data_IF_802241806164
#
_entry.id   IF_802241806164
#
_cell.length_a   1.000
_cell.length_b   1.000
_cell.length_c   1.000
_cell.angle_alpha   90.00
_cell.angle_beta   90.00
_cell.angle_gamma   90.00
#
_symmetry.space_group_name_H-M   'P 1'
#
loop_
_entity.id
_entity.type
_entity.pdbx_description
1 polymer ?
#
# COMPACT_ATOMS: atom_id res chain seq x y z
N UNK A 1 -19.69 1.16 1.06
CA UNK A 1 -19.27 -0.28 1.58
C UNK A 1 -18.32 -1.46 1.40
N UNK A 2 -17.28 -1.66 1.93
CA UNK A 2 -16.31 -2.72 1.48
C UNK A 2 -16.42 -3.44 2.74
N UNK A 3 -17.26 -4.39 1.56
CA UNK A 3 -17.07 -6.22 2.13
C UNK A 3 -16.03 -6.53 2.21
N UNK A 4 -15.12 -6.89 3.23
CA UNK A 4 -14.33 -7.41 3.65
C UNK A 4 -14.67 -8.92 3.32
N UNK A 5 -14.14 -9.20 1.79
CA UNK A 5 -14.69 -10.15 1.09
C UNK A 5 -13.68 -11.31 1.62
N UNK A 6 -14.49 -12.26 1.56
CA UNK A 6 -13.78 -13.77 2.13
C UNK A 6 -12.48 -14.31 1.38
N UNK A 7 -11.27 -13.44 1.55
CA UNK A 7 -9.73 -14.13 1.56
C UNK A 7 -9.47 -14.18 2.53
N UNK A 8 -8.46 -15.04 2.38
CA UNK A 8 -7.18 -15.67 3.58
C UNK A 8 -7.03 -14.21 4.38
N UNK A 9 -5.77 -14.46 5.23
CA UNK A 9 -5.28 -13.74 6.00
C UNK A 9 -4.26 -12.70 5.18
N UNK A 10 -4.48 -11.60 5.07
CA UNK A 10 -3.37 -10.55 4.30
C UNK A 10 -1.72 -11.28 4.50
N UNK A 11 -1.26 -11.13 3.48
CA UNK A 11 -0.04 -11.61 4.00
C UNK A 11 1.14 -10.19 3.98
N UNK A 12 1.72 -10.38 5.04
CA UNK A 12 2.55 -9.44 5.29
C UNK A 12 3.90 -9.08 4.28
N UNK A 13 3.72 -10.09 3.17
CA UNK A 13 4.67 -9.97 2.25
C UNK A 13 4.16 -8.56 1.02
N UNK A 14 3.38 -8.09 1.07
CA UNK A 14 3.10 -6.79 0.55
C UNK A 14 3.07 -5.25 1.04
N UNK A 15 3.88 -5.70 2.37
CA UNK A 15 4.12 -4.55 3.28
C UNK A 15 5.58 -3.58 2.52
N UNK A 16 5.48 -2.24 2.24
CA UNK A 16 7.07 -2.07 1.83
C UNK A 16 7.90 -1.67 2.63
N UNK A 17 7.83 -2.03 4.35
CA UNK A 17 8.12 -2.28 5.25
C UNK A 17 7.86 -2.99 6.09
N UNK A 18 8.50 -4.43 6.61
CA UNK A 18 8.35 -5.38 7.49
C UNK A 18 9.31 -5.88 8.53
N UNK A 19 8.26 -5.55 10.13
CA UNK A 19 9.63 -5.56 11.49
C UNK A 19 9.17 -7.16 11.39
N UNK A 20 9.83 -8.19 11.95
CA UNK A 20 9.87 -9.35 12.42
C UNK A 20 10.67 -9.85 13.77
N UNK A 21 9.65 -10.33 14.64
CA UNK A 21 10.23 -10.69 15.89
C UNK A 21 10.41 -9.70 16.76
N UNK A 22 9.82 -8.48 16.72
CA UNK A 22 10.34 -7.23 17.72
C UNK A 22 10.51 -7.35 19.02
N UNK A 23 11.17 -7.15 19.56
CA UNK A 23 11.64 -7.25 21.14
C UNK A 23 10.59 -6.70 21.34
N UNK A 24 9.59 -7.12 22.80
CA UNK A 24 8.78 -6.08 23.33
C UNK A 24 9.15 -5.79 24.47
N UNK A 25 8.98 -4.33 25.06
CA UNK A 25 8.15 -3.83 24.24
C UNK A 25 9.20 -3.05 22.73
N UNK A 26 8.22 -2.94 21.80
CA UNK A 26 8.54 -2.33 20.43
C UNK A 26 8.56 -0.94 20.37
N UNK A 27 9.31 0.29 19.93
CA UNK A 27 9.45 1.40 19.25
C UNK A 27 9.56 1.39 17.74
N UNK A 28 8.98 1.46 16.74
CA UNK A 28 9.93 2.12 15.38
C UNK A 28 9.13 3.44 14.78
N UNK A 29 9.86 3.94 13.96
CA UNK A 29 8.97 4.39 12.63
C UNK A 29 8.35 4.08 11.71
N UNK A 30 7.58 4.71 11.67
CA UNK A 30 6.32 4.83 10.10
C UNK A 30 7.32 4.98 9.27
N UNK A 31 7.49 4.15 8.10
CA UNK A 31 8.28 5.04 7.12
C UNK A 31 7.71 5.40 5.65
N UNK A 32 7.41 6.91 5.98
CA UNK A 32 7.00 8.10 5.72
C UNK A 32 5.73 8.77 6.03
N UNK A 33 5.70 8.69 7.18
CA UNK A 33 4.48 9.16 8.36
C UNK A 33 3.63 8.01 7.91
N UNK A 34 2.34 8.83 8.40
CA UNK A 34 1.13 7.84 8.22
C UNK A 34 -0.24 9.08 7.31
N UNK A 35 -0.65 8.14 5.95
CA UNK A 35 -1.59 9.02 5.35
C UNK A 35 -2.94 8.20 4.98
N UNK A 36 -3.80 8.85 4.43
CA UNK A 36 -5.21 8.37 4.34
C UNK A 36 -4.82 7.35 3.09
N UNK A 37 -5.17 6.06 3.88
CA UNK A 37 -5.45 4.83 2.56
C UNK A 37 -4.29 3.99 3.04
N UNK A 38 -2.81 3.74 3.84
CA UNK A 38 -2.26 3.57 4.26
C UNK A 38 -2.31 2.48 5.59
N UNK A 39 -2.04 0.77 5.83
CA UNK A 39 -2.70 0.00 6.54
C UNK A 39 -1.31 -0.39 7.16
N UNK A 40 -1.47 -0.43 8.61
CA UNK A 40 -0.59 -1.11 9.63
C UNK A 40 -1.26 -2.82 9.91
N UNK A 41 -0.37 -3.70 9.55
CA UNK A 41 -1.11 -4.86 10.06
C UNK A 41 0.24 -5.40 11.06
N UNK A 42 -0.48 -5.74 12.11
CA UNK A 42 0.25 -6.71 13.47
C UNK A 42 -0.33 -8.20 13.16
N UNK A 43 0.66 -9.13 13.10
CA UNK A 43 0.75 -10.33 14.29
C UNK A 43 1.20 -10.44 14.63
N UNK A 44 0.53 -11.13 15.67
CA UNK A 44 1.14 -11.84 17.14
C UNK A 44 0.32 -13.12 17.44
N UNK A 45 1.06 -13.12 19.04
CA UNK A 45 0.11 -13.87 20.18
C UNK A 45 -0.47 -13.71 21.05
N UNK A 46 -1.45 -13.98 21.70
CA UNK A 46 -1.46 -13.05 23.22
C UNK A 46 -1.35 -14.38 23.99
N UNK A 47 -0.22 -14.22 25.17
CA UNK A 47 0.22 -15.23 25.79
C UNK A 47 -0.85 -15.77 26.90
N UNK A 48 -0.88 -16.66 27.52
CA UNK A 48 -2.03 -17.47 28.27
C UNK A 48 -2.35 -16.13 29.47
N UNK A 49 -1.25 -15.69 30.22
CA UNK A 49 -1.26 -14.80 30.73
C UNK A 49 -1.38 -13.99 30.92
N UNK A 50 -2.13 -13.12 30.00
CA UNK A 50 -1.79 -11.51 29.22
C UNK A 50 -3.13 -10.90 30.31
N UNK A 51 -2.64 -9.82 30.49
CA UNK A 51 -3.76 -8.78 31.28
C UNK A 51 -4.72 -7.85 30.43
N UNK A 52 -3.22 -7.12 29.71
CA UNK A 52 -3.45 -6.45 28.28
C UNK A 52 -2.41 -5.76 27.64
N UNK A 53 -2.30 -5.71 26.03
CA UNK A 53 -1.54 -4.89 25.37
C UNK A 53 -2.12 -3.82 25.05
N UNK A 54 -1.06 -2.95 24.72
CA UNK A 54 -1.29 -1.80 23.85
C UNK A 54 0.11 -1.85 22.26
N UNK A 55 -1.19 -0.97 21.60
CA UNK A 55 -0.87 -0.36 20.39
C UNK A 55 -0.90 0.92 20.36
N UNK A 56 0.37 1.77 20.26
CA UNK A 56 0.46 3.43 20.02
C UNK A 56 0.93 3.78 18.69
N UNK A 57 -0.16 5.21 18.39
CA UNK A 57 0.42 5.66 17.03
C UNK A 57 0.29 6.69 17.55
N UNK A 58 1.91 7.03 17.47
CA UNK A 58 2.49 8.43 18.45
C UNK A 58 3.10 9.80 17.35
N UNK A 59 3.19 11.09 17.90
CA UNK A 59 3.70 11.77 16.76
C UNK A 59 5.17 11.68 17.46
N UNK A 60 5.94 11.77 17.44
CA UNK A 60 7.41 11.01 17.58
C UNK A 60 7.56 9.80 18.89
N UNK A 61 8.38 9.57 19.62
CA UNK A 61 9.14 8.95 20.55
C UNK A 61 9.99 9.44 22.08
N UNK A 62 9.56 10.86 21.92
CA UNK A 62 9.92 11.83 23.50
C UNK A 62 9.40 10.88 24.42
N UNK A 63 9.72 10.40 25.46
CA UNK A 63 8.94 10.32 26.90
C UNK A 63 9.63 11.18 27.67
N UNK A 64 9.86 12.26 27.72
CA UNK A 64 9.74 14.03 28.06
C UNK A 64 10.33 15.28 27.75
N UNK A 65 8.49 15.82 27.70
CA UNK A 65 7.58 15.23 27.92
C UNK A 65 6.99 14.18 26.80
N UNK A 66 6.21 13.48 27.03
CA UNK A 66 5.86 12.42 26.49
C UNK A 66 4.83 12.91 25.33
N UNK A 67 5.39 11.92 24.02
CA UNK A 67 4.67 12.18 22.82
C UNK A 67 3.23 12.31 22.71
N UNK A 68 2.89 13.29 21.94
CA UNK A 68 1.30 12.98 21.80
C UNK A 68 0.50 11.44 21.29
N UNK A 69 0.00 10.94 21.27
CA UNK A 69 -0.57 9.34 21.01
C UNK A 69 -2.05 9.67 20.15
N UNK A 70 -1.36 9.53 19.15
CA UNK A 70 -2.77 9.98 18.10
C UNK A 70 -3.52 9.07 18.28
N UNK A 71 -3.41 7.73 18.47
CA UNK A 71 -4.32 6.47 18.65
C UNK A 71 -3.67 5.53 19.38
N UNK A 72 -4.62 5.28 20.67
CA UNK A 72 -4.23 4.44 21.55
C UNK A 72 -5.14 3.17 21.25
N UNK A 73 -4.89 2.39 21.46
CA UNK A 73 -5.75 0.75 20.90
C UNK A 73 -5.09 0.31 22.48
N UNK A 74 -6.02 -0.94 23.00
CA UNK A 74 -5.79 -1.48 24.37
C UNK A 74 -6.67 -2.54 24.77
N UNK A 75 -6.41 -3.64 24.20
CA UNK A 75 -7.00 -5.12 24.67
C UNK A 75 -6.92 -5.33 25.45
N UNK A 76 -7.86 -5.57 26.74
CA UNK A 76 -8.18 -5.69 27.83
C UNK A 76 -8.54 -7.21 27.92
N UNK A 77 -8.00 -8.17 28.77
CA UNK A 77 -8.43 -9.30 29.54
C UNK A 77 -8.66 -9.42 30.67
N UNK A 78 -9.17 -8.49 31.89
CA UNK A 78 -9.66 -8.73 33.42
C UNK A 78 -11.17 -9.48 33.12
N UNK A 79 -11.59 -9.13 34.14
CA UNK A 79 -13.09 -9.65 34.45
C UNK A 79 -13.98 -8.99 33.50
N UNK A 80 -13.66 -7.69 32.83
CA UNK A 80 -14.64 -7.09 32.35
C UNK A 80 -13.91 -7.19 30.80
N UNK A 81 -13.55 -8.06 30.24
CA UNK A 81 -12.92 -8.18 28.87
C UNK A 81 -13.00 -7.07 27.69
N UNK A 82 -12.40 -6.27 27.56
CA UNK A 82 -12.94 -4.91 26.27
C UNK A 82 -11.30 -4.39 25.72
N UNK A 83 -12.07 -3.46 24.42
CA UNK A 83 -11.20 -2.84 23.68
C UNK A 83 -11.05 -1.22 24.07
N UNK A 84 -10.21 -1.00 24.74
CA UNK A 84 -10.22 0.87 25.22
C UNK A 84 -8.99 1.70 24.23
N UNK A 85 -9.82 2.98 23.55
CA UNK A 85 -9.82 3.66 22.64
C UNK A 85 -9.31 4.89 23.13
N UNK A 86 -8.02 5.56 22.89
CA UNK A 86 -7.96 6.95 23.05
C UNK A 86 -6.67 7.77 22.81
N UNK A 87 -7.00 9.14 23.19
CA UNK A 87 -5.99 10.08 22.32
C UNK A 87 -5.40 10.81 23.31
N UNK A 88 -3.70 10.77 23.11
CA UNK A 88 -2.72 11.80 24.28
C UNK A 88 -2.46 12.76 23.82
N UNK A 89 -2.74 13.98 24.37
CA UNK A 89 -2.31 15.83 23.58
C UNK A 89 -1.63 16.00 25.01
N UNK A 90 -0.71 16.68 24.52
CA UNK A 90 0.32 17.35 25.79
C UNK A 90 0.09 16.48 27.02
N UNK A 91 0.90 15.52 27.18
CA UNK A 91 0.62 14.56 28.28
C UNK A 91 -0.76 14.21 29.47
N UNK A 92 -1.90 14.25 28.17
CA UNK A 92 -3.06 14.31 29.03
C UNK A 92 -4.16 13.50 28.44
N UNK A 93 -4.75 12.65 28.56
CA UNK A 93 -5.66 11.70 27.95
C UNK A 93 -7.09 12.29 27.97
N UNK A 94 -7.39 12.05 26.56
CA UNK A 94 -9.01 12.93 25.82
C UNK A 94 -9.68 11.74 26.56
N UNK A 95 -11.16 11.70 25.84
CA UNK A 95 -12.65 10.89 26.57
C UNK A 95 -12.27 9.22 25.84
N UNK A 96 -12.22 8.71 27.00
CA UNK A 96 -12.50 7.14 26.32
C UNK A 96 -13.69 6.42 25.91
N UNK A 97 -12.79 6.19 24.44
CA UNK A 97 -13.82 5.08 23.62
C UNK A 97 -14.03 3.42 24.45
N UNK A 98 -14.48 2.83 24.73
CA UNK A 98 -14.12 1.18 25.28
C UNK A 98 -15.43 0.58 24.84
N UNK A 99 -14.81 -0.53 24.17
CA UNK A 99 -15.91 -1.72 23.25
C UNK A 99 -16.00 -2.51 23.97
N UNK A 100 -16.95 -3.03 24.43
CA UNK A 100 -17.10 -4.75 25.20
C UNK A 100 -17.08 -5.97 24.54
N UNK A 101 -16.59 -6.30 23.32
CA UNK A 101 -15.95 -6.99 22.52
C UNK A 101 -15.25 -7.03 22.09
N UNK A 102 -14.15 -8.29 23.11
CA UNK A 102 -12.54 -8.27 22.65
C UNK A 102 -12.34 -9.73 21.81
N UNK A 103 -11.99 -8.72 20.54
CA UNK A 103 -11.72 -10.31 19.91
C UNK A 103 -10.67 -11.29 20.02
N UNK A 104 -9.65 -10.89 20.74
CA UNK A 104 -8.65 -11.45 20.92
C UNK A 104 -8.60 -12.44 22.22
N UNK A 105 -7.87 -13.30 21.63
CA UNK A 105 -7.75 -14.55 22.91
C UNK A 105 -6.47 -14.98 23.45
N UNK A 106 -6.57 -15.24 24.69
CA UNK A 106 -5.11 -15.84 25.56
C UNK A 106 -5.04 -17.11 25.16
N UNK A 107 -3.46 -17.43 24.92
CA UNK A 107 -2.99 -18.27 23.88
C UNK A 107 -3.30 -18.16 22.96
N UNK A 108 -4.13 -17.18 21.65
CA UNK A 108 -4.22 -17.71 20.12
C UNK A 108 -3.68 -16.32 19.83
N UNK A 109 -3.24 -16.79 18.22
CA UNK A 109 -2.82 -15.86 17.20
C UNK A 109 -4.03 -14.56 17.20
N UNK A 110 -3.30 -13.44 16.37
CA UNK A 110 -4.24 -12.87 15.83
C UNK A 110 -3.77 -12.08 14.41
N UNK A 111 -4.70 -11.16 14.01
CA UNK A 111 -3.90 -10.06 12.79
C UNK A 111 -4.54 -9.47 13.23
N UNK A 112 -4.48 -8.09 13.30
CA UNK A 112 -5.07 -6.71 13.83
C UNK A 112 -4.32 -5.98 12.32
N UNK A 113 -5.30 -5.55 11.97
CA UNK A 113 -5.37 -4.14 10.52
C UNK A 113 -6.29 -3.31 11.02
N UNK A 114 -4.61 -2.06 11.09
CA UNK A 114 -5.27 -0.92 10.96
C UNK A 114 -5.50 0.09 9.82
N UNK A 115 -6.94 0.86 9.37
CA UNK A 115 -6.36 1.33 7.86
C UNK A 115 -6.88 2.83 8.46
N UNK A 116 -5.96 3.29 7.87
CA UNK A 116 -6.06 5.19 8.24
C UNK A 116 -6.97 5.46 6.72
N UNK A 117 -8.24 5.77 7.71
CA UNK A 117 -9.22 6.36 6.48
C UNK A 117 -9.09 8.07 6.67
N UNK A 118 -9.62 8.73 5.50
CA UNK A 118 -9.89 10.22 5.91
C UNK A 118 -10.83 10.81 6.96
N UNK A 119 -11.73 10.40 7.76
CA UNK A 119 -12.10 10.46 8.59
C UNK A 119 -11.53 10.06 10.21
N UNK A 120 -10.70 8.64 10.03
CA UNK A 120 -10.53 8.45 11.35
C UNK A 120 -10.02 6.67 11.42
N UNK A 121 -9.31 5.90 12.20
CA UNK A 121 -8.54 4.82 12.00
C UNK A 121 -10.10 3.56 12.01
N UNK A 122 -10.16 2.76 10.92
CA UNK A 122 -10.93 2.12 11.37
C UNK A 122 -10.07 0.17 11.33
N UNK A 123 -10.59 -0.36 12.37
CA UNK A 123 -9.55 -1.60 13.10
C UNK A 123 -10.71 -2.68 12.91
N UNK A 124 -9.32 -3.62 12.37
CA UNK A 124 -10.38 -5.17 11.84
C UNK A 124 -9.45 -6.11 12.83
N UNK A 125 -10.11 -7.29 13.40
CA UNK A 125 -9.28 -8.59 13.95
C UNK A 125 -9.32 -9.67 13.49
N UNK A 126 -8.55 -10.47 13.01
CA UNK A 126 -8.87 -11.52 11.99
C UNK A 126 -10.14 -11.53 11.19
N UNK A 127 -9.81 -10.69 10.16
CA UNK A 127 -11.03 -10.90 9.37
C UNK A 127 -12.24 -9.72 9.67
N UNK A 128 -12.46 -9.82 10.49
CA UNK A 128 -13.79 -8.60 10.99
C UNK A 128 -13.67 -7.47 11.44
N UNK A 129 -14.33 -6.79 11.51
CA UNK A 129 -14.32 -5.12 11.51
C UNK A 129 -14.51 -5.01 12.88
N UNK A 130 -13.72 -4.29 13.63
CA UNK A 130 -14.21 -4.51 15.06
C UNK A 130 -14.33 -2.59 15.78
N UNK A 131 -14.04 -2.17 14.80
CA UNK A 131 -14.32 -0.35 15.38
C UNK A 131 -13.66 0.58 14.71
N UNK A 132 -14.81 1.41 14.66
CA UNK A 132 -13.80 2.99 13.75
C UNK A 132 -13.35 4.07 14.91
N UNK A 133 -12.24 4.95 14.70
CA UNK A 133 -11.91 5.88 15.88
C UNK A 133 -11.90 7.19 15.25
N UNK A 134 -12.78 7.67 15.35
CA UNK A 134 -12.50 9.79 14.72
C UNK A 134 -11.12 9.78 14.88
N UNK A 135 -10.46 10.71 14.05
CA UNK A 135 -9.14 11.67 13.95
C UNK A 135 -9.32 12.57 15.11
N UNK A 136 -8.50 12.31 16.45
CA UNK A 136 -8.45 13.40 17.44
C UNK A 136 -6.82 14.50 17.39
N UNK A 137 -6.57 14.03 16.20
CA UNK A 137 -4.83 14.08 15.85
C UNK A 137 -5.17 14.14 14.24
N UNK A 138 -4.42 15.22 13.48
CA UNK A 138 -3.92 14.94 12.23
C UNK A 138 -3.07 13.44 12.13
N UNK A 139 -4.11 13.07 10.75
CA UNK A 139 -2.70 11.49 11.01
C UNK A 139 -1.48 11.95 10.69
N UNK A 140 -1.31 13.14 9.45
CA UNK A 140 -0.19 13.12 8.85
C UNK A 140 1.37 13.72 9.77
N UNK A 141 0.99 13.94 11.19
CA UNK A 141 2.08 14.09 12.19
C UNK A 141 2.54 12.98 12.78
N UNK A 142 1.80 11.56 12.61
CA UNK A 142 1.82 10.64 13.10
C UNK A 142 3.26 9.64 12.45
N UNK A 143 4.33 9.26 13.03
CA UNK A 143 5.80 9.12 12.63
C UNK A 143 6.18 7.99 13.31
N UNK A 144 5.39 7.45 14.42
CA UNK A 144 5.70 6.62 15.52
C UNK A 144 5.02 5.28 16.08
N UNK A 145 5.43 3.95 15.70
CA UNK A 145 4.59 3.04 16.17
C UNK A 145 5.11 2.11 16.76
N UNK A 146 4.62 2.47 18.27
CA UNK A 146 4.73 1.04 19.40
C UNK A 146 3.70 0.41 20.22
N UNK A 147 4.45 -0.69 20.44
CA UNK A 147 3.73 -2.14 20.90
C UNK A 147 3.94 -2.67 22.05
N UNK A 148 3.64 -2.68 23.15
CA UNK A 148 4.04 -3.01 24.63
C UNK A 148 2.84 -3.93 25.13
N UNK A 149 3.46 -4.29 26.31
CA UNK A 149 2.55 -5.54 27.26
C UNK A 149 2.25 -6.94 27.20
N UNK A 150 1.48 -7.73 27.22
CA UNK A 150 1.02 -8.76 27.14
C UNK A 150 1.27 -9.60 25.73
N UNK A 151 1.90 -9.27 24.99
CA UNK A 151 1.96 -9.63 23.54
C UNK A 151 2.90 -10.46 23.17
N UNK A 152 2.97 -10.77 22.31
CA UNK A 152 4.06 -11.64 21.50
C UNK A 152 4.25 -11.16 19.62
N UNK A 153 4.73 -10.45 19.46
CA UNK A 153 4.48 -9.98 17.57
C UNK A 153 5.91 -11.01 16.61
N UNK A 154 4.88 -11.62 15.75
CA UNK A 154 5.86 -12.10 14.86
C UNK A 154 6.16 -11.47 13.66
N UNK A 155 4.94 -10.48 13.39
CA UNK A 155 5.49 -9.33 12.30
C UNK A 155 4.67 -8.12 12.15
N UNK A 156 4.93 -7.04 11.78
CA UNK A 156 4.42 -5.50 11.64
C UNK A 156 4.72 -5.24 10.19
N UNK A 157 3.36 -5.36 9.30
CA UNK A 157 4.11 -4.72 8.13
C UNK A 157 3.13 -3.34 8.32
N UNK A 158 3.92 -2.42 7.27
CA UNK A 158 3.41 -1.47 7.04
C UNK A 158 2.92 -0.82 5.11
N UNK A 159 1.72 -1.36 4.94
CA UNK A 159 1.37 -0.95 3.72
C UNK A 159 1.22 0.12 2.93
N UNK A 160 2.30 0.77 2.40
CA UNK A 160 1.88 2.10 2.24
C UNK A 160 -0.08 2.09 1.42
N UNK A 161 -0.66 3.42 0.75
CA UNK A 161 -1.56 3.73 -0.16
C UNK A 161 -1.01 3.08 -1.52
N UNK A 162 0.02 2.83 -1.65
CA UNK A 162 0.23 2.08 -2.93
C UNK A 162 -0.89 1.08 -3.23
N UNK A 163 -1.71 2.04 -4.08
CA UNK A 163 -3.09 1.83 -4.42
C UNK A 163 -2.68 0.10 -5.41
N UNK A 164 -1.55 -0.01 -5.61
CA UNK A 164 -1.08 -1.37 -6.74
C UNK A 164 -0.42 -2.53 -5.51
N UNK A 165 -1.39 -3.43 -5.48
CA UNK A 165 -0.86 -4.53 -4.62
C UNK A 165 0.06 -5.54 -5.47
N UNK A 166 0.99 -6.26 -5.27
CA UNK A 166 1.98 -7.21 -5.80
C UNK A 166 1.01 -8.59 -5.18
N UNK A 167 0.47 -8.88 -6.36
CA UNK A 167 -0.28 -10.49 -6.81
C UNK A 167 1.22 -11.62 -5.89
N UNK A 168 2.21 -11.46 -6.30
CA UNK A 168 3.48 -11.77 -5.99
C UNK A 168 3.76 -11.82 -4.86
N UNK A 169 3.57 -10.77 -3.69
CA UNK A 169 4.19 -10.50 -2.86
C UNK A 169 5.68 -9.98 -3.11
N UNK A 170 5.94 -9.47 -4.15
CA UNK A 170 7.26 -9.16 -4.77
C UNK A 170 7.09 -8.18 -5.84
N UNK A 171 8.39 -7.81 -6.17
CA UNK A 171 8.84 -6.94 -7.63
C UNK A 171 9.08 -8.08 -8.35
N UNK A 172 8.97 -9.17 -8.34
CA UNK A 172 9.64 -10.18 -9.25
C UNK A 172 8.71 -9.92 -10.65
N UNK A 173 9.32 -10.36 -12.02
CA UNK A 173 8.85 -9.97 -13.13
C UNK A 173 8.71 -11.45 -13.97
N UNK A 174 7.59 -11.75 -14.28
CA UNK A 174 6.40 -11.23 -14.92
C UNK A 174 5.99 -10.37 -12.95
N UNK A 175 5.45 -8.82 -13.24
CA UNK A 175 5.30 -8.53 -12.08
C UNK A 175 3.56 -8.51 -11.99
N UNK A 176 2.46 -8.62 -11.23
CA UNK A 176 1.14 -8.42 -11.60
C UNK A 176 0.82 -7.46 -10.24
N UNK A 177 0.34 -6.73 -10.68
CA UNK A 177 -0.66 -5.06 -9.61
C UNK A 177 -1.41 -5.19 -9.44
N UNK A 178 -2.77 -4.93 -8.50
CA UNK A 178 -3.89 -4.98 -8.38
C UNK A 178 -4.37 -3.24 -8.17
N UNK A 179 -4.85 -2.82 -8.67
CA UNK A 179 -5.44 -1.25 -8.64
C UNK A 179 -7.06 -1.25 -7.89
N UNK A 180 -6.75 -1.37 -6.45
CA UNK A 180 -8.29 -1.71 -6.02
C UNK A 180 -9.26 -1.02 -6.35
N UNK A 181 -9.36 0.65 -7.17
CA UNK A 181 -10.45 1.42 -7.31
C UNK A 181 -10.37 1.97 -8.89
N UNK A 182 -9.56 1.10 -9.30
CA UNK A 182 -9.18 1.20 -10.55
C UNK A 182 -8.40 2.85 -10.88
N UNK A 183 -7.90 3.53 -12.16
CA UNK A 183 -7.67 4.44 -11.98
C UNK A 183 -8.57 5.58 -11.99
N UNK A 184 -7.95 7.15 -11.89
CA UNK A 184 -8.90 8.35 -12.06
C UNK A 184 -7.76 9.41 -12.10
N UNK A 185 -8.42 10.54 -12.39
CA UNK A 185 -7.71 11.85 -13.13
C UNK A 185 -7.03 12.60 -12.08
N UNK A 186 -5.55 12.49 -12.27
CA UNK A 186 -4.78 13.27 -11.28
C UNK A 186 -3.93 11.95 -10.55
N UNK A 187 -4.09 11.07 -10.39
CA UNK A 187 -3.32 9.84 -9.85
C UNK A 187 -1.95 9.90 -11.30
N UNK A 188 -1.24 9.15 -10.74
CA UNK A 188 -0.01 8.74 -11.48
C UNK A 188 0.67 7.48 -10.68
N UNK A 189 1.51 6.84 -11.76
CA UNK A 189 2.20 5.49 -11.19
C UNK A 189 3.78 5.95 -11.47
N UNK A 190 4.43 5.78 -10.74
CA UNK A 190 6.01 5.50 -10.54
C UNK A 190 6.70 3.89 -10.63
N UNK A 191 7.10 4.00 -11.48
CA UNK A 191 8.12 2.51 -11.66
C UNK A 191 9.42 2.57 -12.21
N UNK A 192 9.82 2.23 -11.34
CA UNK A 192 11.54 2.44 -11.04
C UNK A 192 12.40 0.93 -11.13
N UNK A 193 13.28 1.09 -12.20
CA UNK A 193 13.58 -0.02 -12.14
C UNK A 193 15.34 0.14 -12.64
N UNK A 194 15.54 -0.96 -13.13
CA UNK A 194 16.92 -1.00 -14.00
C UNK A 194 16.76 -2.12 -15.41
N UNK A 195 17.12 -1.64 -16.29
CA UNK A 195 17.01 -2.44 -18.14
C UNK A 195 18.02 -3.46 -18.16
N UNK A 196 18.02 -4.54 -17.81
CA UNK A 196 18.90 -6.12 -18.05
C UNK A 196 20.37 -5.40 -19.12
N UNK A 197 20.99 -6.25 -19.16
CA UNK A 197 22.49 -5.97 -19.76
C UNK A 197 22.48 -6.40 -20.97
N UNK A 198 21.57 -7.16 -21.18
CA UNK A 198 20.97 -7.36 -22.93
C UNK A 198 19.94 -7.89 -23.13
N UNK A 199 19.22 -6.26 -23.32
CA UNK A 199 17.41 -6.32 -23.12
C UNK A 199 17.18 -6.57 -24.81
N UNK A 200 16.29 -7.16 -25.03
CA UNK A 200 15.33 -7.38 -26.75
C UNK A 200 14.01 -6.36 -26.29
N UNK A 201 13.41 -6.35 -25.51
CA UNK A 201 12.17 -5.41 -25.06
C UNK A 201 11.82 -5.95 -23.48
N UNK A 202 11.06 -4.76 -22.89
CA UNK A 202 9.91 -4.61 -21.67
C UNK A 202 8.80 -4.33 -22.29
N UNK A 203 7.71 -4.63 -21.19
CA UNK A 203 6.72 -4.21 -21.71
C UNK A 203 5.52 -3.41 -19.96
N UNK A 204 5.05 -2.50 -20.41
CA UNK A 204 4.32 -2.11 -19.45
C UNK A 204 2.64 -2.61 -19.94
N UNK A 205 1.92 -2.74 -18.88
CA UNK A 205 0.17 -2.73 -19.48
C UNK A 205 -0.54 -2.60 -18.13
N UNK A 206 -1.48 -1.56 -18.37
CA UNK A 206 -2.27 -1.15 -17.86
C UNK A 206 -3.64 -1.72 -17.91
N UNK A 207 -4.46 -2.78 -17.99
CA UNK A 207 -5.27 -3.75 -17.79
C UNK A 207 -6.34 -4.14 -16.77
N UNK A 208 -7.75 -4.44 -17.95
CA UNK A 208 -9.46 -4.44 -17.14
C UNK A 208 -9.21 -6.10 -16.42
N UNK A 209 -8.66 -6.39 -15.10
CA UNK A 209 -8.62 -7.75 -15.13
C UNK A 209 -9.70 -8.68 -15.16
N UNK A 210 -10.97 -8.28 -15.13
CA UNK A 210 -12.21 -8.90 -15.67
C UNK A 210 -12.14 -9.47 -17.39
N UNK A 211 -11.58 -8.28 -17.98
CA UNK A 211 -11.87 -8.95 -19.57
C UNK A 211 -10.77 -8.96 -20.01
N UNK A 212 -9.80 -8.94 -19.36
CA UNK A 212 -8.29 -8.68 -20.49
C UNK A 212 -7.77 -7.99 -21.04
N UNK A 213 -8.54 -6.82 -21.32
CA UNK A 213 -8.73 -5.71 -21.99
C UNK A 213 -7.42 -4.98 -21.48
N UNK A 214 -6.50 -4.15 -22.77
CA UNK A 214 -5.22 -3.51 -21.86
C UNK A 214 -5.35 -1.76 -23.09
N UNK A 215 -5.83 -1.03 -21.39
CA UNK A 215 -6.06 -0.05 -21.67
C UNK A 215 -4.86 1.05 -22.19
N UNK A 216 -4.19 0.37 -21.74
CA UNK A 216 -2.64 1.02 -22.44
C UNK A 216 -2.12 0.11 -22.30
N UNK A 217 -0.94 -0.54 -23.41
CA UNK A 217 0.24 -1.54 -23.58
C UNK A 217 1.40 -0.17 -24.32
N UNK A 218 2.38 -0.23 -23.15
CA UNK A 218 3.46 0.28 -23.63
C UNK A 218 4.82 -1.12 -23.63
N UNK A 219 5.97 -0.85 -24.80
CA UNK A 219 6.60 -1.66 -25.35
C UNK A 219 7.85 -0.74 -25.89
N UNK A 220 8.50 -0.40 -25.08
CA UNK A 220 10.16 -0.62 -25.79
C UNK A 220 10.82 -1.60 -26.35
N UNK A 221 11.37 -1.41 -27.32
CA UNK A 221 11.91 -2.19 -28.22
C UNK A 221 13.49 -1.82 -28.41
N UNK A 222 14.45 -1.96 -27.80
CA UNK A 222 15.81 -1.96 -27.57
C UNK A 222 16.98 -1.91 -29.30
N UNK A 223 16.86 -3.06 -29.59
CA UNK A 223 17.46 -2.87 -31.03
C UNK A 223 17.29 -2.09 -31.71
N UNK A 224 15.67 -2.08 -32.63
CA UNK A 224 15.12 -0.69 -33.10
C UNK A 224 14.47 0.70 -32.47
N UNK A 225 15.02 1.26 -31.23
CA UNK A 225 14.86 1.99 -30.86
C UNK A 225 13.13 2.46 -30.70
N UNK A 226 12.91 1.82 -31.10
CA UNK A 226 10.81 1.91 -31.24
C UNK A 226 10.42 1.68 -29.72
N UNK A 227 9.30 2.83 -28.88
CA UNK A 227 8.59 2.48 -28.30
C UNK A 227 7.09 2.66 -28.39
N UNK A 228 6.87 1.50 -28.54
CA UNK A 228 5.25 1.15 -29.05
C UNK A 228 4.31 1.21 -28.34
N UNK A 229 3.20 2.24 -28.03
CA UNK A 229 2.41 2.39 -27.61
C UNK A 229 0.95 1.72 -28.44
N UNK A 230 0.12 1.12 -27.40
CA UNK A 230 -1.24 0.67 -28.19
C UNK A 230 -2.24 0.68 -27.12
N UNK A 231 -3.12 -0.31 -27.53
CA UNK A 231 -4.60 -0.46 -26.41
C UNK A 231 -4.60 -1.98 -27.23
N UNK A 232 -5.08 -2.74 -26.07
CA UNK A 232 -5.73 -4.41 -26.87
C UNK A 232 -7.49 -4.23 -26.29
N UNK A 233 -8.16 -4.44 -27.03
CA UNK A 233 -9.49 -4.46 -26.51
C UNK A 233 -10.17 -5.45 -27.46
N UNK A 234 -11.19 -5.90 -27.18
CA UNK A 234 -12.43 -6.78 -26.97
C UNK A 234 -11.72 -7.84 -28.45
N UNK A 235 -10.47 -8.40 -28.30
CA UNK A 235 -9.92 -9.41 -28.84
C UNK A 235 -8.81 -9.06 -29.67
N UNK A 236 -8.69 -7.71 -30.20
CA UNK A 236 -7.60 -7.12 -30.99
C UNK A 236 -6.51 -6.02 -30.56
N UNK A 237 -5.62 -5.90 -31.58
CA UNK A 237 -4.86 -4.56 -31.43
C UNK A 237 -5.33 -3.25 -32.44
N UNK A 238 -4.91 -2.13 -31.59
CA UNK A 238 -5.42 -1.10 -32.44
C UNK A 238 -4.14 -0.45 -33.30
N UNK A 239 -4.76 0.66 -33.52
CA UNK A 239 -3.87 1.45 -34.14
C UNK A 239 -1.90 1.52 -33.55
N UNK A 240 -0.85 1.18 -33.66
CA UNK A 240 0.13 1.17 -32.73
C UNK A 240 0.46 3.24 -33.20
N UNK A 241 0.67 3.14 -31.80
CA UNK A 241 1.63 4.53 -31.78
C UNK A 241 3.05 4.58 -31.41
N UNK A 242 3.71 5.15 -32.47
CA UNK A 242 5.44 4.86 -32.61
C UNK A 242 6.44 6.27 -32.28
N UNK A 243 5.59 7.13 -32.33
CA UNK A 243 6.38 8.97 -32.61
C UNK A 243 7.00 9.27 -31.03
N UNK A 244 8.24 9.59 -31.43
CA UNK A 244 9.07 9.90 -30.07
C UNK A 244 10.04 10.92 -30.56
N UNK A 245 10.36 11.78 -29.46
CA UNK A 245 11.72 12.90 -29.55
C UNK A 245 12.66 12.00 -29.36
N UNK A 246 13.20 11.48 -28.40
CA UNK A 246 14.04 9.81 -28.37
C UNK A 246 13.69 9.02 -27.82
N UNK A 247 14.85 8.12 -27.61
CA UNK A 247 14.86 6.85 -27.20
C UNK A 247 14.89 6.67 -25.68
N UNK A 248 14.07 6.56 -24.15
CA UNK A 248 15.13 7.00 -23.51
C UNK A 248 15.43 6.11 -22.63
N UNK A 249 15.30 4.38 -23.28
CA UNK A 249 16.44 3.21 -22.50
C UNK A 249 17.45 3.23 -23.07
N UNK A 250 18.45 2.49 -22.02
CA UNK A 250 19.43 2.17 -22.65
C UNK A 250 19.88 0.62 -21.67
N UNK A 251 20.56 -0.28 -22.12
CA UNK A 251 21.08 -1.33 -21.89
C UNK A 251 21.89 -1.18 -20.05
N UNK A 252 21.22 -1.94 -19.20
CA UNK A 252 21.97 -1.94 -18.10
C UNK A 252 21.56 -0.37 -17.46
N UNK A 253 20.96 0.39 -17.56
CA UNK A 253 20.81 1.71 -17.31
C UNK A 253 19.14 1.80 -15.86
N UNK A 254 19.39 2.46 -14.82
CA UNK A 254 18.62 3.07 -14.50
C UNK A 254 17.47 3.78 -15.26
N UNK A 255 16.47 3.67 -14.82
CA UNK A 255 15.16 4.21 -15.28
C UNK A 255 14.04 4.50 -13.81
N UNK A 256 13.32 5.31 -14.58
CA UNK A 256 12.41 6.27 -13.75
C UNK A 256 10.90 6.61 -14.73
N UNK A 257 9.81 5.94 -14.50
CA UNK A 257 9.07 6.06 -15.38
C UNK A 257 7.96 6.57 -14.61
N UNK A 258 7.47 7.50 -14.74
CA UNK A 258 6.12 8.79 -14.28
C UNK A 258 5.06 8.52 -15.11
N UNK A 259 4.16 7.58 -14.80
CA UNK A 259 3.25 7.82 -15.74
C UNK A 259 1.42 8.13 -15.27
N UNK A 260 1.15 9.52 -15.67
CA UNK A 260 0.34 10.86 -14.81
C UNK A 260 -1.38 9.88 -15.70
N UNK A 261 -2.24 9.58 -15.19
CA UNK A 261 -3.49 9.65 -15.67
C UNK A 261 -4.04 11.18 -15.81
N UNK A 262 -5.07 11.48 -16.76
CA UNK A 262 -5.78 12.94 -17.07
C UNK A 262 -7.28 12.36 -17.38
N UNK A 263 -7.81 13.47 -17.82
CA UNK A 263 -9.06 13.28 -17.73
C UNK A 263 -9.44 12.61 -19.13
N UNK A 264 -8.17 13.11 -20.07
CA UNK A 264 -8.45 12.03 -21.60
C UNK A 264 -7.61 11.56 -21.98
N UNK A 265 -6.64 11.97 -21.21
CA UNK A 265 -5.09 10.80 -21.86
C UNK A 265 -4.40 10.62 -20.85
N UNK A 266 -3.13 9.83 -21.11
CA UNK A 266 -2.16 9.49 -20.18
C UNK A 266 -1.00 10.22 -20.68
N UNK A 267 -0.17 10.43 -19.91
CA UNK A 267 1.24 11.67 -20.14
C UNK A 267 2.61 10.24 -19.40
N UNK A 268 3.24 10.03 -20.48
CA UNK A 268 3.99 9.47 -19.63
C UNK A 268 5.39 10.54 -19.75
N UNK A 269 6.41 10.39 -18.85
CA UNK A 269 7.70 10.83 -18.86
C UNK A 269 8.55 9.75 -17.96
N UNK A 270 9.59 9.90 -18.34
CA UNK A 270 11.13 9.03 -18.19
C UNK A 270 12.53 9.82 -17.73
N UNK A 271 12.59 9.47 -16.69
CA UNK A 271 13.58 10.24 -16.12
C UNK A 271 13.68 12.00 -15.59
N UNK A 272 12.42 12.19 -15.29
CA UNK A 272 11.61 13.83 -14.95
C UNK A 272 11.50 14.58 -16.24
N UNK A 273 11.70 13.27 -17.75
CA UNK A 273 11.63 14.71 -19.12
C UNK A 273 10.14 13.81 -19.51
N UNK A 274 9.26 14.77 -19.88
CA UNK A 274 8.22 14.18 -20.52
C UNK A 274 8.18 13.92 -21.79
N UNK A 275 7.79 12.60 -22.50
CA UNK A 275 8.12 12.10 -23.97
C UNK A 275 7.08 12.09 -24.33
N UNK A 276 5.96 11.53 -24.47
CA UNK A 276 4.44 11.67 -25.14
C UNK A 276 3.87 11.67 -24.49
N UNK A 277 2.37 11.24 -24.73
CA UNK A 277 1.03 11.52 -24.78
C UNK A 277 -0.28 10.52 -25.05
N UNK A 278 -0.82 10.04 -24.53
CA UNK A 278 -1.50 8.82 -24.95
C UNK A 278 -3.25 9.42 -24.82
N UNK A 279 -3.97 9.24 -26.26
CA UNK A 279 -5.33 9.63 -25.62
C UNK A 279 -6.09 8.00 -25.42
N UNK A 280 -7.20 8.67 -24.34
CA UNK A 280 -7.66 7.46 -23.69
C UNK A 280 -8.32 6.62 -24.60
N UNK A 281 -8.47 5.11 -24.66
CA UNK A 281 -8.81 4.49 -25.85
C UNK A 281 -10.18 3.64 -24.61
N UNK A 282 -10.32 3.41 -23.68
CA UNK A 282 -11.05 3.12 -22.51
C UNK A 282 -11.58 4.84 -21.37
N UNK A 283 -12.86 4.52 -22.04
CA UNK A 283 -13.35 6.40 -21.10
C UNK A 283 -13.37 5.67 -19.93
N UNK A 284 -13.87 4.49 -19.44
CA UNK A 284 -14.00 3.87 -17.82
C UNK A 284 -12.29 3.44 -16.99
N UNK A 285 -11.88 4.34 -16.95
CA UNK A 285 -10.34 4.95 -16.30
C UNK A 285 -10.93 3.92 -14.75
N UNK A 286 -11.89 3.59 -14.12
CA UNK A 286 -11.99 3.08 -12.87
C UNK A 286 -12.08 1.14 -13.23
N UNK A 287 -12.35 0.94 -14.50
CA UNK A 287 -11.86 -0.25 -14.97
C UNK A 287 -10.92 -0.50 -15.22
N UNK A 288 -9.81 0.05 -14.86
CA UNK A 288 -8.06 0.17 -14.91
C UNK A 288 -7.84 -0.23 -14.10
N UNK A 289 -7.83 -1.46 -13.17
CA UNK A 289 -7.90 -2.12 -11.90
C UNK A 289 -6.43 -3.03 -11.97
N UNK A 290 -5.78 -3.24 -12.84
CA UNK A 290 -4.36 -4.10 -13.02
C UNK A 290 -3.40 -3.63 -13.55
N UNK A 291 -1.77 -3.50 -13.46
CA UNK A 291 -0.81 -3.32 -13.48
C UNK A 291 -0.03 -4.42 -14.10
N UNK A 292 0.34 -4.82 -15.15
CA UNK A 292 1.54 -5.85 -15.56
C UNK A 292 2.51 -5.14 -15.96
N UNK A 293 3.88 -5.90 -15.63
CA UNK A 293 5.20 -5.39 -15.90
C UNK A 293 5.87 -6.96 -16.13
N UNK A 294 6.46 -7.14 -17.68
CA UNK A 294 7.33 -8.40 -18.05
C UNK A 294 8.56 -7.78 -19.26
N UNK A 295 9.35 -8.51 -19.38
CA UNK A 295 10.18 -8.63 -19.80
C UNK A 295 11.65 -8.22 -19.58
N UNK A 296 12.37 -7.37 -19.89
CA UNK A 296 13.87 -7.59 -19.78
C UNK A 296 14.32 -6.48 -18.41
N UNK A 297 13.70 -6.46 -17.51
CA UNK A 297 14.08 -5.62 -16.40
C UNK A 297 14.20 -5.92 -15.54
N UNK A 298 14.74 -5.09 -14.56
CA UNK A 298 14.77 -5.38 -12.84
C UNK A 298 13.77 -4.18 -12.07
N UNK A 299 13.09 -4.72 -11.33
CA UNK A 299 11.95 -3.83 -10.90
C UNK A 299 12.63 -3.59 -8.98
N UNK A 300 12.25 -2.49 -8.83
CA UNK A 300 13.22 -1.04 -7.54
C UNK A 300 11.90 -1.01 -6.63
N UNK A 301 10.98 -0.42 -7.80
CA UNK A 301 9.74 0.19 -7.06
C UNK A 301 8.33 0.66 -8.08
N UNK A 302 7.51 0.43 -7.49
CA UNK A 302 6.52 0.41 -7.77
C UNK A 302 5.43 1.15 -6.59
N UNK A 303 4.85 2.07 -7.32
CA UNK A 303 3.74 3.19 -6.45
C UNK A 303 2.81 3.74 -7.69
N UNK A 304 1.67 3.82 -6.68
CA UNK A 304 0.37 4.85 -7.40
C UNK A 304 0.30 5.76 -6.53
N UNK A 305 -0.20 7.02 -6.94
CA UNK A 305 -0.22 8.49 -6.22
C UNK A 305 -1.65 8.83 -6.35
#
# INVERSE_FOLDING_TARGET
MMQFDKRGPMSVANAKHTVLNPVIPYTGPIPGGLHPGEIIIIQGTVPPDADSFQVDLSSGCSTKPRSDVAFHLRPCFDDSPSVVCNSLLQESWGEEETLHQLPYKRGAPFETIILVHKDGFKVAVNGTHLLEYKHRVCPNVVDTFSISGGVRVHAIGYIPNSAIYSESGDLSVPYKGSILKGLSPGQHITIRGQVSLYPHSFTINLCNSKTENIALHLNPRMKSSVFIRNSYLDGSWGQEERELLYFPFSSGEYFEILLLCQSHQFKLAVNGSHLFEFRHRVQDLSSIDQLEIMGDLELIDVKLW
#
